data_IF_452574948863
#
_entry.id   IF_452574948863
#
_cell.length_a   1.000
_cell.length_b   1.000
_cell.length_c   1.000
_cell.angle_alpha   90.00
_cell.angle_beta   90.00
_cell.angle_gamma   90.00
#
_symmetry.space_group_name_H-M   'P 1'
#
loop_
_entity.id
_entity.type
_entity.pdbx_description
1 polymer ?
#
# COMPACT_ATOMS: atom_id res chain seq x y z
N UNK A 1 21.20 -2.80 1.27
CA UNK A 1 21.43 -3.01 0.55
C UNK A 1 20.60 -2.88 -0.82
N UNK A 2 21.03 -2.78 -1.85
CA UNK A 2 19.39 -2.41 -3.09
C UNK A 2 19.91 -3.95 -4.11
N UNK A 3 18.95 -4.57 -4.71
CA UNK A 3 18.58 -5.78 -4.88
C UNK A 3 17.72 -5.19 -6.55
N UNK A 4 18.09 -6.40 -7.49
CA UNK A 4 17.85 -5.17 -8.70
C UNK A 4 17.68 -6.74 -9.67
N UNK A 5 15.86 -6.80 -10.60
CA UNK A 5 16.39 -7.43 -11.02
C UNK A 5 15.49 -6.74 -12.46
N UNK A 6 15.63 -7.31 -14.17
CA UNK A 6 15.27 -6.62 -15.01
C UNK A 6 15.40 -7.45 -16.18
N UNK A 7 14.26 -7.14 -17.10
CA UNK A 7 14.12 -7.74 -18.63
C UNK A 7 14.28 -6.61 -19.40
N UNK A 8 13.67 -6.72 -20.89
CA UNK A 8 14.07 -5.66 -21.45
C UNK A 8 13.30 -4.51 -21.75
N UNK A 9 12.32 -4.39 -20.53
CA UNK A 9 11.33 -3.23 -20.77
C UNK A 9 11.77 -1.93 -19.32
N UNK A 10 12.01 -3.03 -18.26
CA UNK A 10 11.64 -2.67 -16.93
C UNK A 10 12.95 -3.25 -16.21
N UNK A 11 13.91 -2.20 -15.66
CA UNK A 11 14.28 -2.33 -14.10
C UNK A 11 13.98 -2.37 -13.23
N UNK A 12 13.80 -3.35 -11.98
CA UNK A 12 13.26 -2.88 -10.54
C UNK A 12 14.34 -2.71 -9.69
N UNK A 13 13.84 -2.15 -9.06
CA UNK A 13 15.39 -2.09 -7.64
C UNK A 13 14.20 -2.31 -5.99
N UNK A 14 14.90 -3.17 -5.48
CA UNK A 14 14.33 -3.56 -3.99
C UNK A 14 15.11 -2.60 -2.76
N UNK A 15 14.90 -2.43 -1.90
CA UNK A 15 15.28 -2.12 -0.28
C UNK A 15 15.83 -2.81 -0.08
N UNK A 16 16.77 -3.76 1.02
CA UNK A 16 16.43 -4.15 2.43
C UNK A 16 15.42 -3.29 3.29
N UNK A 17 16.01 -2.38 3.33
CA UNK A 17 15.17 -1.27 4.09
C UNK A 17 13.92 -1.47 4.05
N UNK A 18 12.54 -1.76 4.92
CA UNK A 18 11.26 -1.65 4.56
C UNK A 18 11.10 -2.92 3.12
N UNK A 19 12.13 -3.56 2.86
CA UNK A 19 11.84 -4.20 1.68
C UNK A 19 11.03 -3.34 0.59
N UNK A 20 11.46 -1.97 0.36
CA UNK A 20 10.59 -1.41 0.11
C UNK A 20 11.11 -1.22 -1.72
N UNK A 21 9.74 -1.47 -2.51
CA UNK A 21 10.23 -1.32 -4.01
C UNK A 21 10.72 0.23 -4.84
N UNK A 22 12.02 0.87 -4.06
CA UNK A 22 12.34 1.95 -4.55
C UNK A 22 12.47 2.31 -6.02
N UNK A 23 12.40 1.76 -7.43
CA UNK A 23 12.67 1.91 -8.56
C UNK A 23 11.83 1.15 -9.54
N UNK A 24 11.11 1.71 -10.47
CA UNK A 24 10.58 0.70 -11.79
C UNK A 24 11.41 1.76 -12.77
N UNK A 25 12.25 1.71 -13.28
CA UNK A 25 13.07 2.36 -14.46
C UNK A 25 12.20 1.75 -15.61
N UNK A 26 11.75 2.21 -16.53
CA UNK A 26 10.87 2.14 -17.87
C UNK A 26 12.36 2.45 -18.87
N UNK A 27 12.76 1.35 -19.74
CA UNK A 27 13.48 1.42 -20.56
C UNK A 27 13.54 1.65 -21.81
N UNK A 28 12.14 1.97 -21.96
CA UNK A 28 11.33 2.17 -23.63
C UNK A 28 11.33 3.73 -23.76
N UNK A 29 10.44 3.94 -21.98
CA UNK A 29 10.19 5.72 -21.89
C UNK A 29 11.24 6.50 -21.44
N UNK A 30 12.24 5.76 -20.81
CA UNK A 30 13.68 6.58 -20.48
C UNK A 30 13.35 7.28 -19.44
N UNK A 31 12.31 6.89 -18.01
CA UNK A 31 11.71 7.65 -16.58
C UNK A 31 11.77 6.55 -15.93
N UNK A 32 12.10 7.21 -14.95
CA UNK A 32 11.49 6.37 -13.22
C UNK A 32 10.02 6.34 -13.26
N UNK A 33 9.14 5.22 -13.13
CA UNK A 33 7.73 5.12 -12.92
C UNK A 33 7.24 4.86 -11.14
N UNK A 34 8.44 4.99 -9.93
CA UNK A 34 8.06 4.62 -9.20
C UNK A 34 8.07 6.33 -8.43
N UNK A 35 7.81 7.02 -8.03
CA UNK A 35 7.80 8.20 -6.69
C UNK A 35 9.65 8.12 -6.25
N UNK A 36 10.23 8.96 -6.99
CA UNK A 36 11.98 9.10 -6.07
C UNK A 36 12.20 9.29 -4.78
N UNK A 37 11.22 9.42 -3.42
CA UNK A 37 11.27 9.60 -2.55
C UNK A 37 11.84 10.93 -2.21
N UNK A 38 11.88 12.21 -2.68
CA UNK A 38 12.30 13.32 -2.47
C UNK A 38 11.73 13.85 -0.95
N UNK A 39 12.77 14.19 0.14
CA UNK A 39 12.28 14.52 1.08
C UNK A 39 11.77 15.76 1.18
N UNK A 40 11.81 16.37 0.29
CA UNK A 40 11.44 17.85 0.61
C UNK A 40 9.47 18.02 0.55
N UNK A 41 9.48 16.67 -0.36
CA UNK A 41 7.89 16.54 -0.43
C UNK A 41 7.08 15.24 0.38
N UNK A 42 7.95 13.98 0.11
CA UNK A 42 7.51 12.83 0.40
C UNK A 42 8.89 11.56 0.48
N UNK A 43 9.00 11.53 1.50
CA UNK A 43 10.95 10.83 1.73
C UNK A 43 10.58 9.45 1.66
N UNK A 44 9.63 8.33 1.04
CA UNK A 44 9.57 7.14 0.85
C UNK A 44 9.11 6.89 -0.23
N UNK A 45 9.25 5.93 -1.36
CA UNK A 45 8.99 5.52 -2.47
C UNK A 45 7.47 4.12 -2.58
N UNK A 46 7.59 3.44 -2.11
CA UNK A 46 6.44 2.18 -1.98
C UNK A 46 6.63 1.55 -0.52
N UNK A 47 6.33 2.30 0.32
CA UNK A 47 6.71 1.14 1.95
C UNK A 47 5.65 0.33 1.99
N UNK A 48 5.57 -0.78 2.61
CA UNK A 48 5.30 -1.90 3.26
C UNK A 48 4.56 -1.62 4.52
N UNK A 49 3.22 -1.46 5.00
CA UNK A 49 2.19 -1.30 5.76
C UNK A 49 2.48 -2.28 6.82
N UNK A 50 2.64 -3.26 7.55
CA UNK A 50 2.27 -4.08 8.41
C UNK A 50 3.40 -4.02 10.15
N UNK A 51 2.74 -4.10 11.31
CA UNK A 51 1.44 -4.73 11.49
C UNK A 51 0.02 -4.26 11.32
N UNK A 52 0.24 -2.85 11.15
CA UNK A 52 -1.36 -1.86 10.80
C UNK A 52 -0.53 -0.98 9.59
N UNK A 53 -2.32 -0.79 9.11
CA UNK A 53 -2.26 0.15 7.65
C UNK A 53 -3.17 1.46 8.55
N UNK A 54 -2.23 2.61 8.43
CA UNK A 54 -2.80 3.62 9.06
C UNK A 54 -2.40 3.30 10.45
N UNK A 55 -3.22 4.50 11.28
CA UNK A 55 -2.56 4.83 13.10
C UNK A 55 -3.79 4.02 14.16
N UNK A 56 -3.40 3.47 14.96
CA UNK A 56 -3.58 2.94 15.70
C UNK A 56 -4.31 4.53 16.74
N UNK A 57 -5.78 4.61 17.24
CA UNK A 57 -5.59 5.36 18.22
C UNK A 57 -5.42 5.92 18.87
N UNK A 58 -4.81 6.80 19.51
CA UNK A 58 -3.92 7.48 20.45
C UNK A 58 -2.56 6.70 20.51
N UNK A 59 -2.22 5.90 19.52
CA UNK A 59 -0.97 5.58 19.20
C UNK A 59 -0.62 4.12 20.31
N UNK A 60 -1.81 3.59 20.31
CA UNK A 60 -1.91 2.72 21.56
C UNK A 60 -3.15 1.49 21.60
N UNK A 61 -3.16 0.52 21.32
CA UNK A 61 -4.36 -1.00 20.90
C UNK A 61 -4.10 -1.53 22.25
N UNK A 62 -5.40 -2.04 22.67
CA UNK A 62 -5.42 -3.28 23.91
C UNK A 62 -5.53 -4.65 23.28
N UNK A 63 -4.91 -5.55 23.26
CA UNK A 63 -4.88 -7.18 23.47
C UNK A 63 -4.62 -7.91 24.98
N UNK A 64 -6.20 -8.68 24.41
CA UNK A 64 -5.66 -9.67 26.09
C UNK A 64 -5.80 -8.53 27.11
N UNK A 65 -6.23 -7.82 27.64
CA UNK A 65 -6.21 -7.45 28.64
C UNK A 65 -4.81 -5.76 28.83
N UNK A 66 -3.73 -6.45 28.26
CA UNK A 66 -2.75 -5.69 28.04
C UNK A 66 -2.69 -4.59 27.33
N UNK A 67 -1.92 -3.23 27.14
CA UNK A 67 -1.87 -2.01 25.89
C UNK A 67 -0.32 -2.17 25.54
N UNK A 68 -0.51 -2.38 24.39
CA UNK A 68 0.79 -1.98 23.55
C UNK A 68 0.62 -0.38 22.63
N UNK A 69 1.57 -0.14 22.59
CA UNK A 69 2.37 1.15 22.26
C UNK A 69 2.59 1.10 20.74
N UNK A 70 2.17 1.52 19.95
CA UNK A 70 2.13 1.48 18.76
C UNK A 70 2.07 3.02 18.11
N UNK A 71 2.89 4.25 17.93
CA UNK A 71 3.16 5.80 17.86
C UNK A 71 3.62 6.18 16.45
N UNK A 72 4.01 4.98 15.49
CA UNK A 72 3.97 5.51 13.92
C UNK A 72 2.60 4.59 13.85
N UNK A 73 2.67 5.35 12.24
CA UNK A 73 1.33 4.86 11.55
C UNK A 73 2.08 3.57 10.64
N UNK A 74 1.19 3.32 10.35
CA UNK A 74 1.52 1.87 9.20
C UNK A 74 2.46 0.68 9.67
N UNK A 75 2.77 0.99 11.27
CA UNK A 75 3.06 -0.29 11.82
C UNK A 75 4.91 0.10 11.71
N UNK A 76 5.74 -0.97 11.73
CA UNK A 76 7.22 -1.08 11.67
C UNK A 76 8.10 -1.16 10.86
N UNK A 77 7.07 -2.38 9.56
CA UNK A 77 8.08 -3.18 8.60
C UNK A 77 9.00 -2.12 7.93
N UNK A 78 8.26 -1.02 7.24
CA UNK A 78 8.72 -0.33 6.57
C UNK A 78 10.12 0.55 7.00
N UNK A 79 10.17 0.82 8.25
CA UNK A 79 11.27 1.07 8.82
C UNK A 79 12.26 -0.04 9.36
N UNK A 80 12.30 -1.21 9.07
CA UNK A 80 12.71 -2.25 9.53
C UNK A 80 13.94 -2.86 7.94
N UNK A 81 15.05 -3.45 8.74
CA UNK A 81 15.86 -4.32 7.78
C UNK A 81 15.26 -5.77 7.38
N UNK A 82 14.99 -5.87 6.54
CA UNK A 82 15.31 -6.95 6.19
C UNK A 82 16.31 -7.79 5.15
N UNK A 83 15.75 -9.14 5.18
CA UNK A 83 17.26 -9.68 4.77
C UNK A 83 16.66 -10.54 3.51
N UNK A 84 17.66 -9.79 2.14
CA UNK A 84 17.18 -10.57 1.22
C UNK A 84 17.62 -12.64 1.74
N UNK A 85 16.80 -13.05 1.07
CA UNK A 85 16.74 -14.58 1.30
C UNK A 85 16.99 -15.43 -0.48
N UNK A 86 16.36 -14.27 -1.21
CA UNK A 86 16.30 -15.02 -2.62
C UNK A 86 16.08 -14.44 -3.55
N UNK A 87 17.15 -14.35 -4.27
CA UNK A 87 17.29 -13.32 -5.89
C UNK A 87 17.97 -14.12 -7.42
N UNK A 88 16.67 -13.99 -8.14
CA UNK A 88 16.79 -14.46 -9.13
C UNK A 88 17.08 -13.88 -10.41
N UNK A 89 16.67 -14.10 -11.75
CA UNK A 89 16.45 -13.20 -12.77
C UNK A 89 15.21 -12.63 -12.93
N UNK A 90 14.18 -13.28 -11.92
CA UNK A 90 13.12 -12.60 -12.49
C UNK A 90 12.55 -12.29 -10.80
N UNK A 91 13.22 -12.55 -9.75
CA UNK A 91 12.31 -11.80 -8.66
C UNK A 91 13.41 -11.99 -7.43
N UNK A 92 12.83 -11.05 -6.29
CA UNK A 92 13.07 -10.61 -5.21
C UNK A 92 12.21 -11.11 -3.84
N UNK A 93 13.31 -11.95 -3.23
CA UNK A 93 12.50 -12.06 -1.78
C UNK A 93 13.20 -11.93 -0.66
N UNK A 94 12.58 -11.05 0.36
CA UNK A 94 12.74 -10.48 1.12
C UNK A 94 12.12 -11.35 2.72
N UNK A 95 12.80 -11.15 3.78
CA UNK A 95 12.37 -11.56 5.12
C UNK A 95 12.59 -10.76 6.37
N UNK A 96 11.71 -10.80 7.00
CA UNK A 96 11.62 -10.31 8.08
C UNK A 96 10.74 -11.09 9.13
N UNK A 97 11.13 -11.35 10.51
CA UNK A 97 10.91 -11.90 11.52
C UNK A 97 11.08 -11.32 12.89
N UNK A 98 10.04 -11.81 13.53
CA UNK A 98 10.08 -11.00 14.67
C UNK A 98 11.11 -10.93 15.46
N UNK A 99 10.94 -10.08 16.54
CA UNK A 99 12.45 -9.83 17.67
C UNK A 99 12.07 -9.71 18.91
N UNK A 100 12.57 -9.47 20.03
CA UNK A 100 12.43 -9.51 21.37
C UNK A 100 12.17 -7.79 21.11
N UNK A 101 12.29 -6.71 20.49
CA UNK A 101 12.22 -5.72 20.76
C UNK A 101 10.61 -5.21 19.86
N UNK A 102 10.23 -5.83 18.73
CA UNK A 102 8.91 -6.29 18.08
C UNK A 102 8.15 -6.84 19.24
N UNK A 103 8.40 -7.99 19.99
CA UNK A 103 7.39 -7.93 20.92
C UNK A 103 7.32 -7.47 21.47
N UNK A 104 7.69 -6.18 22.32
CA UNK A 104 7.44 -5.49 22.81
C UNK A 104 6.12 -4.33 22.57
N UNK A 105 5.78 -4.33 21.63
CA UNK A 105 5.28 -3.34 20.57
C UNK A 105 3.99 -4.06 19.87
N UNK A 106 4.39 -5.44 20.26
CA UNK A 106 3.26 -6.27 19.08
C UNK A 106 3.41 -7.84 19.58
N UNK A 107 2.58 -8.52 20.17
CA UNK A 107 3.31 -9.40 21.20
C UNK A 107 2.61 -10.68 20.08
N UNK A 108 3.35 -10.89 19.20
CA UNK A 108 3.27 -11.94 18.05
C UNK A 108 4.53 -12.42 17.29
N UNK A 109 4.39 -13.68 17.28
CA UNK A 109 5.61 -14.18 16.75
C UNK A 109 5.63 -14.50 15.42
N UNK A 110 5.90 -13.91 14.63
CA UNK A 110 5.57 -13.51 12.72
C UNK A 110 7.05 -13.70 12.52
N UNK A 111 6.58 -14.37 10.91
CA UNK A 111 7.52 -14.24 10.09
C UNK A 111 7.25 -13.77 8.58
N UNK A 112 7.22 -12.43 7.69
CA UNK A 112 6.78 -12.03 6.85
C UNK A 112 8.21 -11.92 5.96
N UNK A 113 7.77 -12.64 4.72
CA UNK A 113 8.17 -12.35 3.40
C UNK A 113 7.54 -11.65 2.30
N UNK A 114 7.93 -11.13 1.76
CA UNK A 114 8.05 -9.71 0.66
C UNK A 114 8.67 -10.47 -0.67
N UNK A 115 7.72 -10.42 -1.59
CA UNK A 115 8.65 -11.56 -3.01
C UNK A 115 7.94 -10.11 -4.14
N UNK A 116 8.98 -9.74 -4.96
CA UNK A 116 8.89 -8.69 -6.13
C UNK A 116 9.37 -9.55 -7.11
N UNK A 117 8.02 -9.90 -8.22
CA UNK A 117 8.48 -11.02 -9.36
C UNK A 117 8.11 -10.61 -10.94
N UNK A 118 8.75 -10.32 -11.80
CA UNK A 118 7.85 -10.15 -13.19
C UNK A 118 7.15 -11.66 -13.14
N UNK A 119 6.01 -11.17 -13.95
CA UNK A 119 4.94 -11.78 -14.74
C UNK A 119 5.83 -12.83 -16.03
N UNK A 120 5.62 -14.21 -16.04
CA UNK A 120 6.16 -14.80 -17.04
C UNK A 120 5.69 -14.78 -18.85
N UNK A 121 4.65 -14.14 -18.80
CA UNK A 121 3.57 -13.43 -19.76
C UNK A 121 3.82 -12.31 -20.37
N UNK A 122 3.64 -11.16 -18.90
CA UNK A 122 3.36 -9.80 -19.38
C UNK A 122 4.75 -9.38 -18.62
N UNK A 123 5.68 -9.12 -19.44
CA UNK A 123 6.94 -8.11 -19.03
C UNK A 123 6.95 -7.05 -18.13
N UNK A 124 5.70 -6.08 -18.47
CA UNK A 124 5.32 -4.96 -17.57
C UNK A 124 4.53 -5.25 -16.69
N UNK A 125 4.12 -6.28 -16.19
CA UNK A 125 3.83 -6.37 -14.86
C UNK A 125 4.29 -7.21 -13.47
N UNK A 126 4.68 -6.71 -12.92
CA UNK A 126 5.48 -6.65 -11.13
C UNK A 126 4.19 -7.30 -10.61
N UNK A 127 4.69 -8.33 -9.70
CA UNK A 127 4.31 -9.30 -8.92
C UNK A 127 4.77 -8.92 -7.60
N UNK A 128 3.56 -8.31 -6.41
CA UNK A 128 4.10 -8.07 -4.86
C UNK A 128 3.28 -8.78 -4.75
N UNK A 129 4.08 -9.75 -3.56
CA UNK A 129 3.18 -11.10 -2.94
C UNK A 129 4.27 -11.14 -1.45
N UNK A 130 3.22 -10.86 -0.80
CA UNK A 130 3.45 -10.91 1.09
C UNK A 130 2.78 -12.48 1.56
N UNK A 131 3.70 -13.04 2.22
CA UNK A 131 3.34 -14.37 3.11
C UNK A 131 3.63 -14.34 4.26
N UNK A 132 2.53 -14.16 5.23
CA UNK A 132 2.72 -13.92 6.46
C UNK A 132 2.11 -15.38 7.49
N UNK A 133 3.30 -15.58 8.28
CA UNK A 133 3.50 -16.78 8.93
C UNK A 133 3.70 -16.37 10.45
N UNK A 134 2.06 -17.38 10.93
CA UNK A 134 2.16 -16.97 12.67
C UNK A 134 3.22 -18.20 13.17
N UNK A 135 4.30 -17.96 14.14
CA UNK A 135 5.02 -18.55 14.33
C UNK A 135 4.33 -19.30 15.46
N UNK A 136 4.18 -18.02 16.43
CA UNK A 136 3.25 -18.40 17.59
C UNK A 136 2.54 -19.91 18.37
N UNK A 137 2.09 -19.55 19.50
CA UNK A 137 1.18 -20.60 19.50
C UNK A 137 -0.71 -20.23 19.74
N UNK A 138 -0.62 -19.39 19.56
CA UNK A 138 -1.86 -18.51 19.49
C UNK A 138 -2.24 -17.84 18.53
N UNK A 139 -4.07 -17.18 18.16
CA UNK A 139 -4.10 -16.56 16.74
C UNK A 139 -3.39 -15.31 16.82
N UNK A 140 -2.60 -14.75 15.76
CA UNK A 140 -2.26 -13.91 15.67
C UNK A 140 -3.03 -12.54 14.67
N UNK A 141 -2.78 -11.41 14.99
CA UNK A 141 -3.94 -10.44 14.55
C UNK A 141 -2.69 -9.30 13.96
N UNK A 142 -3.36 -9.19 12.67
CA UNK A 142 -2.56 -7.84 12.09
C UNK A 142 -3.07 -7.27 10.47
N UNK A 143 -2.92 -6.62 10.06
CA UNK A 143 -3.06 -5.43 8.89
C UNK A 143 -1.58 -5.58 8.16
N UNK A 144 -2.25 -5.70 6.58
CA UNK A 144 -0.68 -5.62 5.60
C UNK A 144 -1.43 -4.56 4.30
N UNK A 145 -0.24 -3.76 3.84
CA UNK A 145 -0.52 -3.11 2.91
C UNK A 145 0.32 -2.68 1.87
N UNK A 146 0.37 -2.29 0.86
CA UNK A 146 1.16 -1.27 -0.19
C UNK A 146 1.29 -0.12 -0.13
N UNK A 147 1.68 0.54 -0.35
CA UNK A 147 1.50 2.18 -0.53
C UNK A 147 2.56 2.83 -1.82
N UNK A 148 2.73 2.13 -2.82
CA UNK A 148 3.46 2.95 -4.19
C UNK A 148 3.09 3.67 -4.44
N UNK A 149 4.03 5.03 -4.75
CA UNK A 149 3.37 6.25 -5.26
C UNK A 149 4.20 6.29 -6.91
N UNK A 150 3.26 6.33 -7.70
CA UNK A 150 3.89 6.48 -9.09
C UNK A 150 3.82 7.71 -9.47
N UNK A 151 5.58 7.85 -9.92
CA UNK A 151 5.54 9.06 -10.69
C UNK A 151 4.91 10.15 -12.03
N UNK A 152 4.62 11.00 -12.21
CA UNK A 152 4.14 11.77 -12.94
C UNK A 152 5.33 11.43 -13.94
N UNK A 153 4.96 11.03 -15.27
CA UNK A 153 5.57 11.48 -16.72
C UNK A 153 6.37 12.99 -16.66
N UNK A 154 7.84 12.72 -16.66
CA UNK A 154 8.89 14.10 -17.33
C UNK A 154 8.01 15.13 -18.26
N UNK A 155 7.73 16.48 -17.46
CA UNK A 155 6.86 17.60 -18.33
C UNK A 155 5.36 17.68 -17.87
N UNK A 156 5.15 16.57 -17.68
CA UNK A 156 3.13 16.80 -17.54
C UNK A 156 3.10 17.03 -16.06
N UNK A 157 1.86 17.79 -16.19
CA UNK A 157 1.37 18.44 -14.54
C UNK A 157 0.53 16.74 -14.17
N UNK A 158 0.08 16.76 -12.69
CA UNK A 158 -0.80 15.54 -12.17
C UNK A 158 -1.98 15.83 -12.40
N UNK A 159 -2.71 17.07 -12.59
CA UNK A 159 -3.77 17.31 -13.18
C UNK A 159 -4.49 16.76 -14.51
N UNK A 160 -3.23 16.39 -15.79
CA UNK A 160 -3.36 15.32 -16.88
C UNK A 160 -3.77 14.43 -16.84
N UNK A 161 -3.52 13.96 -15.94
CA UNK A 161 -4.12 12.72 -15.52
C UNK A 161 -5.45 12.14 -14.59
N UNK A 162 -6.55 10.86 -15.23
CA UNK A 162 -7.21 10.69 -14.47
C UNK A 162 -6.94 9.15 -13.39
N UNK A 163 -7.83 8.96 -12.62
CA UNK A 163 -7.55 7.68 -11.93
C UNK A 163 -9.22 7.15 -12.84
N UNK A 164 -8.14 6.16 -13.15
CA UNK A 164 -9.37 4.98 -14.01
C UNK A 164 -9.91 3.92 -12.96
N UNK A 165 -11.07 3.85 -12.90
CA UNK A 165 -11.99 2.68 -12.32
C UNK A 165 -11.67 1.77 -12.69
N UNK A 166 -12.26 0.12 -12.30
CA UNK A 166 -12.54 -0.70 -13.02
C UNK A 166 -13.82 -1.09 -14.05
N UNK A 167 -14.72 0.06 -13.49
CA UNK A 167 -15.91 0.23 -14.25
C UNK A 167 -16.90 1.62 -14.20
N UNK A 168 -17.68 1.77 -14.50
CA UNK A 168 -18.67 3.10 -14.52
C UNK A 168 -19.34 3.00 -13.36
N UNK A 169 -19.54 1.88 -12.43
CA UNK A 169 -20.49 2.27 -11.52
C UNK A 169 -19.85 2.95 -10.03
N UNK A 170 -21.22 3.79 -9.69
CA UNK A 170 -20.67 4.77 -8.57
C UNK A 170 -20.01 3.93 -7.38
N UNK A 171 -18.67 5.09 -6.43
CA UNK A 171 -18.13 4.84 -5.98
C UNK A 171 -18.22 5.39 -4.30
N UNK A 172 -17.84 5.45 -3.44
CA UNK A 172 -17.65 6.12 -2.44
C UNK A 172 -16.94 5.85 -1.44
N UNK A 173 -16.22 7.50 -1.01
CA UNK A 173 -15.15 7.15 0.02
C UNK A 173 -15.58 7.53 1.12
N UNK A 174 -14.59 7.71 2.44
CA UNK A 174 -13.81 8.24 3.64
C UNK A 174 -13.06 9.11 3.59
N UNK A 175 -13.14 9.81 4.52
CA UNK A 175 -11.76 10.61 4.76
C UNK A 175 -11.23 11.02 5.59
N UNK A 176 -9.89 10.87 5.79
CA UNK A 176 -9.91 10.92 7.78
C UNK A 176 -10.18 12.39 8.12
N UNK A 177 -9.88 12.52 9.24
CA UNK A 177 -10.55 13.55 10.72
C UNK A 177 -10.08 14.69 10.21
N UNK A 178 -10.99 15.87 10.11
CA UNK A 178 -10.53 17.04 9.20
C UNK A 178 -9.29 17.85 10.58
N UNK A 179 -9.11 17.37 11.73
CA UNK A 179 -8.08 17.29 12.36
C UNK A 179 -7.02 17.07 12.77
N UNK A 180 -6.51 16.25 11.45
CA UNK A 180 -4.84 15.70 10.95
C UNK A 180 -4.44 14.73 11.99
N UNK A 181 -5.48 14.12 12.49
CA UNK A 181 -5.02 12.51 13.45
C UNK A 181 -4.85 11.43 13.05
N UNK A 182 -5.33 11.19 11.35
CA UNK A 182 -4.91 10.21 10.21
C UNK A 182 -5.95 9.03 10.99
N UNK A 183 -7.18 9.55 11.46
CA UNK A 183 -7.97 8.10 11.79
C UNK A 183 -9.21 8.43 10.64
N UNK A 184 -9.58 7.67 10.58
CA UNK A 184 -11.05 7.45 9.68
C UNK A 184 -12.22 7.96 10.30
N UNK A 185 -12.46 9.18 9.42
CA UNK A 185 -14.31 9.47 9.68
C UNK A 185 -15.34 9.03 8.90
N UNK A 186 -15.71 8.13 10.00
CA UNK A 186 -17.13 6.83 9.68
C UNK A 186 -18.33 7.94 9.51
N UNK A 187 -18.50 9.10 10.05
CA UNK A 187 -19.98 9.66 10.23
C UNK A 187 -20.30 10.32 8.54
N UNK A 188 -19.46 10.28 7.79
CA UNK A 188 -19.34 10.51 6.54
C UNK A 188 -19.03 10.22 5.59
N UNK A 189 -19.60 9.85 4.20
CA UNK A 189 -19.19 8.64 2.58
C UNK A 189 -19.40 9.69 1.76
N UNK A 190 -18.38 10.07 1.12
CA UNK A 190 -18.22 10.52 -0.22
C UNK A 190 -18.50 10.01 -1.36
N UNK A 191 -19.38 10.54 -2.38
CA UNK A 191 -19.59 10.24 -3.50
C UNK A 191 -17.98 10.60 -4.73
N UNK A 192 -17.57 9.49 -5.30
CA UNK A 192 -15.94 9.74 -5.78
C UNK A 192 -16.53 9.93 -7.61
N UNK A 193 -17.39 9.51 -7.99
CA UNK A 193 -17.62 9.58 -9.32
C UNK A 193 -19.46 9.28 -9.86
N UNK A 194 -19.17 10.19 -10.50
CA UNK A 194 -20.74 10.24 -11.31
C UNK A 194 -20.85 8.88 -11.91
N UNK A 195 -22.40 8.34 -12.00
CA UNK A 195 -22.40 7.05 -12.64
C UNK A 195 -22.65 7.03 -13.88
N UNK A 196 -21.68 5.99 -14.60
CA UNK A 196 -21.62 6.00 -16.21
C UNK A 196 -19.95 6.78 -16.44
N UNK A 197 -19.29 7.06 -15.55
CA UNK A 197 -18.04 7.65 -15.53
C UNK A 197 -16.98 6.48 -14.51
N UNK A 198 -16.14 6.18 -15.63
CA UNK A 198 -15.19 5.25 -14.86
C UNK A 198 -13.57 5.76 -15.03
N UNK A 199 -13.72 7.33 -15.15
CA UNK A 199 -12.21 8.52 -14.92
C UNK A 199 -12.52 9.72 -13.90
N UNK A 200 -11.77 9.75 -12.89
CA UNK A 200 -11.95 10.68 -11.59
C UNK A 200 -10.60 11.77 -12.29
N UNK A 201 -10.65 12.86 -12.22
CA UNK A 201 -9.79 13.62 -12.96
C UNK A 201 -9.07 13.92 -11.60
N UNK A 202 -7.56 14.15 -11.95
CA UNK A 202 -6.70 14.29 -10.54
C UNK A 202 -6.39 15.58 -10.32
N UNK A 203 -7.44 16.38 -9.66
CA UNK A 203 -7.20 17.69 -9.81
C UNK A 203 -6.38 18.23 -8.64
N UNK A 204 -6.04 19.35 -8.53
CA UNK A 204 -4.99 20.26 -7.46
C UNK A 204 -5.42 20.18 -6.21
N UNK A 205 -6.48 19.84 -5.84
CA UNK A 205 -7.53 19.88 -4.36
C UNK A 205 -7.87 18.23 -4.34
N UNK A 206 -7.76 17.57 -5.35
CA UNK A 206 -8.20 16.09 -4.91
C UNK A 206 -8.02 15.79 -3.29
N UNK A 207 -6.90 15.91 -3.17
CA UNK A 207 -5.77 15.29 -1.82
C UNK A 207 -5.71 16.43 -0.21
N UNK A 208 -6.71 17.54 -0.67
CA UNK A 208 -6.81 18.38 0.16
C UNK A 208 -7.09 18.01 1.47
N UNK A 209 -7.69 17.10 1.67
CA UNK A 209 -8.21 16.55 2.55
C UNK A 209 -7.71 15.08 3.09
N UNK A 210 -6.08 14.62 2.79
CA UNK A 210 -5.61 14.03 2.95
C UNK A 210 -6.46 12.48 2.01
N UNK A 211 -6.18 11.28 1.99
CA UNK A 211 -6.35 10.05 1.80
C UNK A 211 -7.99 9.50 1.68
N UNK A 212 -7.64 9.59 -0.42
CA UNK A 212 -9.00 8.95 -0.01
C UNK A 212 -9.72 7.38 0.42
N UNK A 213 -10.38 6.89 0.99
CA UNK A 213 -10.41 5.65 1.62
C UNK A 213 -11.62 5.07 1.13
N UNK A 214 -11.38 4.09 0.34
CA UNK A 214 -12.58 2.78 -0.34
C UNK A 214 -12.39 1.50 0.35
N UNK A 215 -13.81 1.12 0.92
CA UNK A 215 -14.18 -0.23 1.91
C UNK A 215 -14.53 -0.87 0.59
N UNK A 216 -14.97 -1.99 1.17
CA UNK A 216 -15.68 -3.38 0.69
C UNK A 216 -15.34 -3.67 -0.46
N UNK A 217 -14.80 -3.75 -0.84
CA UNK A 217 -14.01 -4.34 -1.79
C UNK A 217 -14.26 -4.10 -3.35
N UNK A 218 -15.04 -2.46 -3.38
CA UNK A 218 -15.16 -1.28 -4.23
C UNK A 218 -14.30 -1.28 -5.34
N UNK A 219 -12.89 -1.32 -5.46
CA UNK A 219 -12.10 -1.40 -6.01
C UNK A 219 -10.82 -2.46 -6.43
N UNK A 220 -11.03 -3.50 -7.14
CA UNK A 220 -10.37 -4.81 -7.46
C UNK A 220 -9.51 -4.46 -8.23
N UNK A 221 -9.32 -3.27 -8.90
CA UNK A 221 -8.43 -2.58 -10.04
C UNK A 221 -8.50 -1.02 -9.77
N UNK A 222 -7.32 -0.18 -10.00
CA UNK A 222 -7.24 1.32 -10.12
C UNK A 222 -5.89 1.78 -10.49
N UNK A 223 -6.40 2.88 -11.45
CA UNK A 223 -5.11 2.81 -12.36
C UNK A 223 -5.12 4.48 -12.59
N UNK A 224 -4.26 5.21 -13.29
CA UNK A 224 -4.13 5.95 -13.65
C UNK A 224 -3.83 6.27 -15.36
N UNK A 225 -4.78 7.07 -15.88
CA UNK A 225 -4.51 7.32 -17.49
C UNK A 225 -4.26 8.65 -17.97
N UNK A 226 -3.46 8.79 -18.77
CA UNK A 226 -3.42 10.21 -19.10
C UNK A 226 -4.66 10.94 -19.93
N UNK A 227 -4.38 12.30 -20.65
CA UNK A 227 -5.20 12.97 -20.94
C UNK A 227 -6.37 12.31 -21.62
N UNK A 228 -5.77 11.40 -22.74
CA UNK A 228 -6.34 10.72 -24.04
C UNK A 228 -6.89 9.33 -23.34
N UNK A 229 -6.57 9.39 -21.99
CA UNK A 229 -7.49 7.75 -21.86
C UNK A 229 -6.54 6.43 -21.89
N UNK A 230 -5.51 6.56 -22.41
CA UNK A 230 -4.23 5.85 -22.52
C UNK A 230 -3.51 5.25 -21.21
N UNK A 231 -3.61 4.02 -20.97
CA UNK A 231 -3.54 3.51 -19.52
C UNK A 231 -1.80 3.84 -19.39
N UNK A 232 -1.63 4.48 -18.10
CA UNK A 232 -0.23 4.59 -17.64
C UNK A 232 0.09 3.47 -16.74
N UNK A 233 -0.67 3.05 -15.45
CA UNK A 233 -0.36 1.95 -14.55
C UNK A 233 -1.22 1.81 -14.23
N UNK A 234 -1.94 0.32 -13.73
CA UNK A 234 -2.94 -0.50 -13.56
C UNK A 234 -2.33 -1.36 -12.37
N UNK A 235 -3.18 -1.20 -10.93
CA UNK A 235 -2.71 -1.87 -9.96
C UNK A 235 -4.26 -2.50 -9.97
N UNK A 236 -4.31 -4.25 -9.54
CA UNK A 236 -4.97 -5.15 -9.55
C UNK A 236 -4.47 -5.38 -8.17
N UNK A 237 -6.11 -5.22 -7.23
CA UNK A 237 -6.02 -6.23 -6.12
C UNK A 237 -7.05 -6.53 -5.56
N UNK A 238 -7.49 -7.74 -6.25
CA UNK A 238 -8.96 -8.54 -6.06
C UNK A 238 -9.43 -8.60 -5.01
N UNK A 239 -9.07 -9.17 -4.10
CA UNK A 239 -8.93 -9.82 -2.79
C UNK A 239 -8.99 -8.86 -2.08
N UNK A 240 -8.96 -7.67 -2.47
CA UNK A 240 -8.32 -6.57 -0.83
C UNK A 240 -9.92 -6.03 -0.48
N UNK A 241 -10.67 -5.40 0.67
CA UNK A 241 -10.99 -5.02 0.95
C UNK A 241 -11.27 -3.36 0.65
N UNK A 242 -9.67 -2.99 0.92
CA UNK A 242 -9.47 -1.38 1.23
C UNK A 242 -8.54 -1.29 0.09
N UNK A 243 -8.97 -0.06 -0.26
CA UNK A 243 -7.90 1.05 -1.07
C UNK A 243 -7.49 2.27 -0.42
N UNK A 244 -6.42 2.65 -1.02
CA UNK A 244 -6.23 4.35 -0.52
C UNK A 244 -5.56 4.74 -1.86
N UNK A 245 -6.22 5.86 -1.77
CA UNK A 245 -5.81 6.65 -3.03
C UNK A 245 -5.34 7.96 -2.60
N UNK A 246 -3.64 8.52 -2.58
CA UNK A 246 -3.59 9.83 -2.09
C UNK A 246 -2.20 10.22 -2.52
N UNK A 247 -1.97 11.55 -2.30
CA UNK A 247 -0.47 12.23 -2.75
C UNK A 247 -0.64 13.25 -1.75
N UNK A 248 0.52 13.75 -1.82
CA UNK A 248 0.79 15.34 -1.39
C UNK A 248 0.12 16.44 -1.92
N UNK A 249 -0.41 17.19 -1.91
CA UNK A 249 -1.23 17.97 -2.70
C UNK A 249 -0.06 19.26 -3.82
N UNK A 250 0.77 19.10 -3.62
CA UNK A 250 1.67 19.70 -4.63
C UNK A 250 2.92 18.12 -5.02
N UNK A 251 2.80 17.50 -4.90
CA UNK A 251 3.33 16.07 -5.10
C UNK A 251 3.24 15.37 -6.66
N UNK A 252 4.01 15.30 -7.52
CA UNK A 252 4.31 15.10 -8.78
C UNK A 252 3.88 13.56 -8.80
N UNK A 253 3.15 12.89 -8.32
CA UNK A 253 3.35 11.36 -7.92
C UNK A 253 1.47 11.36 -7.98
N UNK A 254 1.17 10.05 -7.16
CA UNK A 254 -0.10 9.20 -6.98
C UNK A 254 -0.21 8.33 -6.57
N UNK A 255 -0.70 8.00 -5.20
CA UNK A 255 -0.16 6.74 -4.32
C UNK A 255 -1.62 5.71 -4.91
N UNK A 256 -1.44 4.25 -5.24
CA UNK A 256 -2.57 3.90 -5.61
C UNK A 256 -2.15 2.45 -4.58
N UNK A 257 -3.22 2.46 -3.06
CA UNK A 257 -2.86 1.50 -1.97
C UNK A 257 -3.77 0.31 -1.58
N UNK A 258 -3.25 -0.92 -1.80
CA UNK A 258 -3.94 -1.75 -1.66
C UNK A 258 -4.07 -2.52 -0.48
N UNK A 259 -4.96 -2.58 0.78
CA UNK A 259 -4.74 -3.01 1.84
C UNK A 259 -5.40 -3.54 2.11
N UNK A 260 -4.61 -4.82 3.76
CA UNK A 260 -6.18 -5.85 3.99
C UNK A 260 -5.81 -5.09 6.06
N UNK A 261 -7.20 -4.26 6.09
CA UNK A 261 -6.97 -3.21 7.45
C UNK A 261 -7.21 -2.32 6.97
N UNK A 262 -7.18 -1.01 7.59
CA UNK A 262 -7.22 0.34 7.65
C UNK A 262 -6.80 1.02 9.05
N UNK A 263 -6.89 1.96 8.56
CA UNK A 263 -6.65 3.12 10.05
C UNK A 263 -7.83 2.79 11.32
N UNK A 264 -7.90 3.05 12.55
CA UNK A 264 -8.78 2.66 13.53
C UNK A 264 -9.94 4.22 12.75
N UNK A 265 -11.16 4.13 13.46
CA UNK A 265 -12.29 4.81 13.54
C UNK A 265 -11.90 6.02 14.58
N UNK A 266 -12.25 7.29 14.12
CA UNK A 266 -12.30 8.06 15.52
C UNK A 266 -12.82 7.89 16.74
N UNK A 267 -14.23 7.16 16.77
CA UNK A 267 -15.02 7.10 18.15
C UNK A 267 -14.44 5.42 18.24
N UNK A 268 -13.32 4.51 17.72
CA UNK A 268 -12.91 3.14 18.44
C UNK A 268 -12.61 3.08 19.33
N UNK A 269 -13.04 2.30 20.29
CA UNK A 269 -12.70 2.05 21.53
C UNK A 269 -12.33 0.66 22.00
N UNK A 270 -12.64 -0.48 20.67
CA UNK A 270 -12.26 -1.55 21.17
C UNK A 270 -11.21 -2.54 21.42
N UNK A 271 -10.92 -3.58 21.54
CA UNK A 271 -9.64 -4.13 21.61
C UNK A 271 -9.49 -4.60 20.13
N UNK A 272 -7.55 -4.89 19.77
CA UNK A 272 -6.80 -5.00 18.48
C UNK A 272 -7.59 -6.17 17.81
N UNK A 273 -9.08 -7.06 17.91
CA UNK A 273 -9.50 -8.18 17.36
C UNK A 273 -10.69 -7.73 17.24
N UNK A 274 -11.31 -6.35 17.76
CA UNK A 274 -12.34 -5.65 17.02
C UNK A 274 -12.12 -4.78 15.99
N UNK A 275 -10.78 -4.44 16.16
CA UNK A 275 -10.32 -3.34 14.65
C UNK A 275 -10.88 -3.40 13.51
N UNK A 276 -11.38 -2.57 12.36
CA UNK A 276 -12.16 -2.75 11.18
C UNK A 276 -10.23 -3.45 10.51
N UNK A 277 -11.25 -4.50 10.02
CA UNK A 277 -9.93 -5.19 8.79
C UNK A 277 -9.10 -6.01 9.08
N UNK A 278 -8.97 -5.77 10.22
CA UNK A 278 -8.23 -6.67 11.35
C UNK A 278 -7.79 -8.44 10.64
N UNK A 279 -6.82 -8.52 10.16
CA UNK A 279 -6.44 -10.11 9.51
C UNK A 279 -6.59 -11.32 10.81
N UNK A 280 -7.11 -12.75 10.81
CA UNK A 280 -7.00 -13.54 11.77
C UNK A 280 -5.88 -14.53 10.92
N UNK A 281 -5.14 -14.71 12.40
CA UNK A 281 -4.33 -15.98 11.10
C UNK A 281 -3.90 -17.46 12.34
N UNK A 282 -4.51 -18.36 12.55
CA UNK A 282 -4.47 -19.51 13.31
C UNK A 282 -3.08 -19.86 13.56
N UNK A 283 -2.50 -20.37 14.83
CA UNK A 283 -1.03 -20.48 15.12
C UNK A 283 -0.77 -21.57 14.47
N UNK A 284 1.00 -21.36 13.89
CA UNK A 284 1.61 -21.89 12.70
C UNK A 284 0.88 -22.04 11.38
N UNK A 285 0.08 -21.38 11.23
CA UNK A 285 -0.61 -21.04 9.88
C UNK A 285 0.27 -19.76 8.98
N UNK A 286 -0.09 -19.80 7.11
CA UNK A 286 0.33 -18.86 6.60
C UNK A 286 -0.70 -18.20 5.71
N UNK A 287 -0.88 -17.30 5.76
CA UNK A 287 -1.66 -16.28 4.86
C UNK A 287 -0.42 -16.03 3.48
N UNK A 288 -1.29 -16.40 2.08
CA UNK A 288 -0.58 -15.43 1.26
C UNK A 288 -1.52 -14.62 0.42
N UNK A 289 -1.32 -13.18 0.37
CA UNK A 289 -1.68 -12.19 -0.13
C UNK A 289 -0.61 -11.53 -1.50
N UNK A 290 -1.77 -11.12 -2.42
CA UNK A 290 -0.70 -11.07 -3.61
C UNK A 290 -1.24 -9.62 -4.20
N UNK A 291 -0.75 -8.36 -5.02
CA UNK A 291 -1.26 -7.35 -6.00
C UNK A 291 -0.60 -7.63 -7.25
N UNK A 292 -0.80 -6.80 -8.10
CA UNK A 292 -0.44 -6.97 -9.64
C UNK A 292 -0.09 -5.72 -9.67
N UNK A 293 1.20 -4.98 -10.77
CA UNK A 293 1.30 -3.58 -11.25
C UNK A 293 1.62 -3.39 -12.15
N UNK A 294 0.71 -2.86 -13.32
CA UNK A 294 1.48 -2.86 -14.92
C UNK A 294 1.41 -1.50 -15.35
N UNK A 295 2.92 -1.52 -15.67
CA UNK A 295 3.24 -0.28 -16.51
C UNK A 295 3.06 -0.38 -17.75
N UNK A 296 2.48 0.42 -18.36
CA UNK A 296 1.88 0.12 -19.52
C UNK A 296 2.85 1.59 -20.53
N UNK A 297 3.08 1.26 -21.71
CA UNK A 297 4.33 1.80 -22.47
C UNK A 297 3.84 2.35 -23.73
#
# INVERSE_FOLDING_TARGET
>A
MLHTIENDYLKVTVSDHGAELTSVYDKAQDFERIWCADPAVWNRHAPVLFPFVGKVKDGAYRYNGNTYTMKTQHGFARDAEFTCIAETADSITHKLVYSDETLEIYPFEFELLITHRFDAENPRLLHVTWAVKNLGSDEMLYSIGGHPGFQIAPGHARSEYSIALPDANPRHYLLLDAAGSGLADTSKCYPFNDAGNAYVPVTDTLFDKDALVFEDGQLPSVGLVDADKKPFVTLTCTDFPYVGIWSKPDGPYVCLEPWLGRTDNMDFTGDLAEKPGEQKLIANAEAVHSYTIEFHG
#
